data_IF_171090480253
#
_entry.id   IF_171090480253
#
_cell.length_a   1.000
_cell.length_b   1.000
_cell.length_c   1.000
_cell.angle_alpha   90.00
_cell.angle_beta   90.00
_cell.angle_gamma   90.00
#
_symmetry.space_group_name_H-M   'P 1'
#
loop_
_entity.id
_entity.type
_entity.pdbx_description
1 polymer ?
#
# COMPACT_ATOMS: atom_id res chain seq x y z
N UNK A 1 -0.55 -19.82 -8.09
CA UNK A 1 -1.31 -20.22 -8.95
C UNK A 1 -2.74 -19.93 -8.88
N UNK A 2 -3.39 -20.50 -8.59
CA UNK A 2 -4.88 -20.54 -8.27
C UNK A 2 -5.42 -19.18 -7.10
N UNK A 3 -4.61 -18.46 -7.02
CA UNK A 3 -5.38 -17.41 -5.94
C UNK A 3 -4.51 -15.89 -6.34
N UNK A 4 -3.54 -16.25 -7.49
CA UNK A 4 -3.08 -14.34 -8.15
C UNK A 4 -4.08 -13.11 -8.08
N UNK A 5 -5.37 -13.47 -8.35
CA UNK A 5 -6.34 -12.54 -8.66
C UNK A 5 -7.46 -12.50 -8.17
N UNK A 6 -7.57 -13.40 -6.75
CA UNK A 6 -8.42 -13.20 -5.61
C UNK A 6 -8.97 -12.26 -4.60
N UNK A 7 -7.73 -11.31 -5.22
CA UNK A 7 -8.21 -9.64 -4.38
C UNK A 7 -9.16 -8.72 -5.31
N UNK A 8 -8.48 -8.61 -6.15
CA UNK A 8 -9.28 -8.12 -7.14
C UNK A 8 -10.85 -8.57 -7.55
N UNK A 9 -10.76 -10.03 -7.88
CA UNK A 9 -12.58 -10.38 -7.75
C UNK A 9 -13.36 -10.40 -6.51
N UNK A 10 -12.68 -9.95 -4.99
CA UNK A 10 -13.38 -9.63 -3.60
C UNK A 10 -13.53 -8.16 -4.41
N UNK A 11 -12.51 -7.27 -4.85
CA UNK A 11 -12.96 -5.99 -5.17
C UNK A 11 -13.85 -5.56 -6.15
N UNK A 12 -13.95 -6.26 -6.92
CA UNK A 12 -14.80 -6.63 -8.41
C UNK A 12 -16.86 -6.61 -7.52
N UNK A 13 -16.30 -7.98 -6.97
CA UNK A 13 -17.48 -8.60 -6.32
C UNK A 13 -18.54 -7.72 -5.83
N UNK A 14 -17.84 -6.48 -5.10
CA UNK A 14 -18.57 -5.49 -4.19
C UNK A 14 -18.61 -4.25 -4.97
N UNK A 15 -18.38 -4.24 -6.37
CA UNK A 15 -18.98 -2.93 -7.48
C UNK A 15 -17.33 -1.84 -7.57
N UNK A 16 -16.45 -2.34 -6.77
CA UNK A 16 -15.56 -1.60 -7.11
C UNK A 16 -14.29 -1.94 -8.28
N UNK A 17 -14.03 -0.93 -8.69
CA UNK A 17 -12.65 -0.93 -9.84
C UNK A 17 -11.39 -1.47 -9.26
N UNK A 18 -10.73 -2.14 -9.91
CA UNK A 18 -9.24 -2.28 -9.47
C UNK A 18 -8.39 -1.50 -10.33
N UNK A 19 -7.10 -0.73 -9.39
CA UNK A 19 -6.45 0.07 -10.11
C UNK A 19 -5.00 -0.60 -9.91
N UNK A 20 -4.51 -0.94 -11.62
CA UNK A 20 -3.18 -1.66 -11.14
C UNK A 20 -2.08 -1.26 -10.79
N UNK A 21 -1.06 -0.13 -11.21
CA UNK A 21 -0.18 0.72 -9.94
C UNK A 21 1.13 -0.93 -9.91
N UNK A 22 2.11 -0.40 -9.97
CA UNK A 22 3.78 -1.11 -10.41
C UNK A 22 3.81 -1.59 -8.82
N UNK A 23 3.11 -1.53 -7.39
CA UNK A 23 3.25 -2.37 -6.24
C UNK A 23 2.40 -3.16 -5.90
N UNK A 24 1.94 -3.53 -7.11
CA UNK A 24 0.33 -4.36 -6.84
C UNK A 24 0.77 -5.65 -5.89
N UNK A 25 2.23 -6.55 -6.54
CA UNK A 25 2.97 -8.13 -6.23
C UNK A 25 3.94 -7.72 -5.15
N UNK A 26 4.18 -6.20 -4.97
CA UNK A 26 5.42 -5.70 -4.31
C UNK A 26 5.43 -6.02 -2.79
N UNK A 27 6.68 -6.45 -2.33
CA UNK A 27 6.89 -6.21 -0.34
C UNK A 27 5.93 -5.07 0.15
N UNK A 28 5.15 -4.91 1.12
CA UNK A 28 5.07 -3.40 1.45
C UNK A 28 6.13 -3.05 2.11
N UNK A 29 7.45 -4.17 2.73
CA UNK A 29 8.71 -3.53 3.61
C UNK A 29 8.12 -3.86 5.15
N UNK A 30 7.06 -4.45 5.80
CA UNK A 30 7.33 -4.22 6.73
C UNK A 30 8.09 -5.41 7.95
N UNK A 31 8.65 -6.26 6.91
CA UNK A 31 9.56 -7.68 7.74
C UNK A 31 10.99 -6.67 8.05
N UNK A 32 11.35 -5.80 7.45
CA UNK A 32 12.59 -5.01 7.60
C UNK A 32 12.67 -3.82 8.32
N UNK A 33 11.25 -3.23 8.70
CA UNK A 33 11.07 -2.05 9.13
C UNK A 33 12.07 -1.61 10.28
N UNK A 34 12.38 -2.36 11.27
CA UNK A 34 12.94 -2.85 12.43
C UNK A 34 14.56 -2.67 12.43
N UNK A 35 14.98 -3.53 11.14
CA UNK A 35 16.57 -3.02 10.46
C UNK A 35 16.70 -2.91 9.53
N UNK A 36 15.92 -2.06 8.74
CA UNK A 36 16.47 -1.11 7.53
C UNK A 36 14.91 -0.28 7.64
N UNK A 37 14.64 0.85 8.34
CA UNK A 37 13.75 1.64 8.32
C UNK A 37 13.45 2.44 7.07
N UNK A 38 14.63 3.39 6.87
CA UNK A 38 14.82 3.79 5.81
C UNK A 38 14.24 3.33 4.14
N UNK A 39 14.94 2.15 4.55
CA UNK A 39 13.83 1.25 2.93
C UNK A 39 12.28 1.07 3.53
N UNK A 40 11.97 0.73 4.63
CA UNK A 40 10.94 0.17 4.82
C UNK A 40 9.66 1.22 4.39
N UNK A 41 9.99 2.10 5.07
CA UNK A 41 9.44 3.67 4.78
C UNK A 41 9.58 4.15 3.15
N UNK A 42 10.54 4.36 2.38
CA UNK A 42 10.65 4.17 1.48
C UNK A 42 9.67 3.61 0.40
N UNK A 43 9.50 2.19 1.10
CA UNK A 43 8.75 1.36 0.11
C UNK A 43 7.16 1.44 0.46
N UNK A 44 6.66 2.20 1.76
CA UNK A 44 5.17 2.55 1.98
C UNK A 44 5.14 3.77 1.23
N UNK A 45 5.99 4.64 1.47
CA UNK A 45 5.44 6.12 0.49
C UNK A 45 5.46 5.57 -1.21
N UNK A 46 6.45 5.13 -1.89
CA UNK A 46 6.62 4.46 -3.17
C UNK A 46 5.09 4.14 -3.53
N UNK A 47 4.82 2.63 -2.82
CA UNK A 47 2.85 1.89 -2.63
C UNK A 47 2.22 3.17 -3.00
N UNK A 48 2.09 3.51 -2.17
CA UNK A 48 0.93 4.33 -1.61
C UNK A 48 0.75 5.79 -2.71
N UNK A 49 1.92 6.60 -2.39
CA UNK A 49 1.59 7.52 -3.38
C UNK A 49 1.59 7.29 -5.08
N UNK A 50 2.15 5.62 -5.65
CA UNK A 50 2.03 5.30 -6.78
C UNK A 50 0.47 4.85 -6.84
N UNK A 51 0.02 4.39 -6.36
CA UNK A 51 -1.46 3.88 -6.13
C UNK A 51 -2.69 4.83 -6.37
N UNK A 52 -2.23 6.52 -5.39
CA UNK A 52 -2.75 7.30 -5.39
C UNK A 52 -2.52 7.94 -6.68
N UNK A 53 -1.75 8.06 -7.26
CA UNK A 53 -1.36 9.08 -8.62
C UNK A 53 -2.15 8.55 -9.35
N UNK A 54 -2.13 6.99 -9.49
CA UNK A 54 -3.26 6.15 -11.34
C UNK A 54 -4.36 6.40 -10.32
N UNK A 55 -5.13 6.99 -9.66
CA UNK A 55 -6.36 7.20 -9.23
C UNK A 55 -7.35 6.17 -8.36
N UNK A 56 -6.03 5.61 -7.35
CA UNK A 56 -7.27 4.72 -6.57
C UNK A 56 -7.33 5.43 -5.60
N UNK A 57 -8.62 5.44 -4.74
CA UNK A 57 -9.16 6.04 -3.41
C UNK A 57 -9.08 5.23 -1.84
N UNK A 58 -8.73 4.13 -2.46
CA UNK A 58 -8.32 3.19 -1.69
C UNK A 58 -7.18 1.84 -1.56
N UNK A 59 -6.41 1.18 -0.76
CA UNK A 59 -5.57 0.42 -1.39
C UNK A 59 -6.72 -0.85 -0.02
N UNK A 60 -6.45 -2.01 -0.82
CA UNK A 60 -7.22 -3.53 0.33
C UNK A 60 -5.59 -4.49 0.59
N UNK A 61 -5.35 -4.43 1.73
CA UNK A 61 -4.94 -5.54 2.18
C UNK A 61 -5.16 -6.79 2.65
N UNK A 62 -4.59 -7.97 2.31
CA UNK A 62 -4.87 -9.55 2.81
C UNK A 62 -3.87 -9.81 4.10
N UNK A 63 -3.44 -8.80 4.66
CA UNK A 63 -2.14 -8.97 5.19
C UNK A 63 -1.99 -8.32 6.94
N UNK A 64 -2.16 -8.34 8.02
CA UNK A 64 -2.82 -7.17 9.26
C UNK A 64 -1.20 -6.34 9.18
N UNK A 65 0.10 -6.88 8.60
CA UNK A 65 1.09 -6.26 8.56
C UNK A 65 1.75 -5.58 7.73
N UNK A 66 0.43 -5.90 6.52
CA UNK A 66 0.73 -5.07 5.40
C UNK A 66 -0.16 -3.57 5.75
N UNK A 67 -1.53 -3.90 6.47
CA UNK A 67 -1.97 -3.12 6.82
C UNK A 67 -1.36 -1.89 7.95
N UNK A 68 -0.98 -2.47 8.57
CA UNK A 68 -0.03 -1.87 9.92
C UNK A 68 1.29 -0.85 9.10
N UNK A 69 2.23 -1.58 8.32
CA UNK A 69 2.67 -0.73 7.92
C UNK A 69 2.42 0.63 6.34
N UNK A 70 1.06 -0.01 5.70
CA UNK A 70 1.30 0.90 4.75
C UNK A 70 -0.04 1.93 5.31
N UNK A 71 -0.69 1.81 6.45
CA UNK A 71 -1.62 2.77 6.87
C UNK A 71 -0.88 3.28 8.02
N UNK A 72 -0.14 3.04 8.97
CA UNK A 72 0.30 3.30 10.54
C UNK A 72 1.77 4.60 10.27
N UNK A 73 2.45 3.84 9.39
CA UNK A 73 3.82 4.88 9.00
C UNK A 73 3.57 5.75 7.66
N UNK A 74 2.28 5.83 7.28
CA UNK A 74 2.11 7.21 5.99
C UNK A 74 2.80 8.18 6.47
N UNK A 75 2.58 8.46 7.65
CA UNK A 75 3.05 9.84 8.29
C UNK A 75 4.69 10.32 8.50
N UNK A 76 5.22 8.99 9.00
CA UNK A 76 6.32 8.96 8.87
C UNK A 76 7.27 8.66 7.28
N UNK A 77 6.48 8.36 6.39
CA UNK A 77 6.88 7.73 4.85
C UNK A 77 7.08 9.10 4.66
N UNK A 78 6.25 10.22 4.48
CA UNK A 78 6.14 11.07 3.80
C UNK A 78 7.15 12.15 4.12
N UNK A 79 7.52 12.20 5.72
CA UNK A 79 8.20 12.86 6.07
C UNK A 79 9.43 13.04 5.47
N UNK A 80 9.87 11.44 5.57
CA UNK A 80 11.21 10.94 5.01
C UNK A 80 12.02 10.61 3.77
N UNK A 81 10.47 10.80 2.67
CA UNK A 81 10.66 10.91 1.38
C UNK A 81 10.34 12.20 0.52
N UNK A 82 10.81 13.21 1.59
CA UNK A 82 10.82 14.72 1.40
C UNK A 82 9.11 14.80 0.67
N UNK A 83 8.16 14.19 0.51
CA UNK A 83 7.10 14.25 -0.36
C UNK A 83 6.28 15.86 -0.30
N UNK A 84 6.03 15.89 -1.44
CA UNK A 84 5.18 17.59 -1.12
C UNK A 84 3.52 17.03 -0.48
N UNK A 85 3.26 17.30 0.66
CA UNK A 85 2.00 16.78 1.04
C UNK A 85 1.97 15.17 1.79
N UNK A 86 0.49 15.69 2.35
CA UNK A 86 0.20 13.85 3.11
C UNK A 86 -0.06 13.12 1.99
N UNK A 87 0.58 11.93 2.14
CA UNK A 87 0.12 10.21 1.48
C UNK A 87 -1.32 10.12 1.34
N UNK A 88 -2.08 10.29 2.79
CA UNK A 88 -3.08 10.13 3.10
C UNK A 88 -3.96 8.78 2.31
N UNK A 89 -3.52 7.66 2.02
CA UNK A 89 -3.94 6.56 1.25
C UNK A 89 -4.78 5.96 2.32
N UNK A 90 -5.87 5.48 2.39
CA UNK A 90 -7.25 5.18 2.89
C UNK A 90 -6.31 3.34 2.92
N UNK A 91 -5.91 2.73 3.69
CA UNK A 91 -6.00 1.29 3.59
C UNK A 91 -7.09 0.60 4.26
N UNK A 92 -7.57 -0.31 3.43
CA UNK A 92 -8.83 -1.99 4.53
C UNK A 92 -7.73 -3.20 4.50
N UNK A 93 -8.52 -3.62 5.20
CA UNK A 93 -7.80 -5.02 5.78
C UNK A 93 -8.98 -5.88 5.10
N UNK A 94 -9.01 -7.27 4.29
CA UNK A 94 -9.36 -7.74 4.20
C UNK A 94 -9.14 -9.21 5.36
#
# INVERSE_FOLDING_TARGET
>A
PERETSLEQVIEAVGAEVVEYGGTTACCGFPILTINESNSLKMVATHTMDAKGRGADAMVTPCPLCHLNLDGFQPQAASANSTTGAIDMPILHL
#
